data_IF_771337859874
#
_entry.id   IF_771337859874
#
_cell.length_a   1.000
_cell.length_b   1.000
_cell.length_c   1.000
_cell.angle_alpha   90.00
_cell.angle_beta   90.00
_cell.angle_gamma   90.00
#
_symmetry.space_group_name_H-M   'P 1'
#
loop_
_entity.id
_entity.type
_entity.pdbx_description
1 polymer ?
#
# COMPACT_ATOMS: atom_id res chain seq x y z
N UNK A 1 12.64 27.46 -19.94
CA UNK A 1 13.90 28.23 -19.80
C UNK A 1 14.88 27.24 -18.98
N UNK A 2 14.38 25.93 -17.73
CA UNK A 2 14.85 24.96 -17.12
C UNK A 2 15.31 23.78 -18.37
N UNK A 3 14.41 23.63 -19.02
CA UNK A 3 14.63 22.43 -20.17
C UNK A 3 15.63 22.51 -21.39
N UNK A 4 15.47 23.77 -21.71
CA UNK A 4 16.22 24.23 -23.00
C UNK A 4 17.75 24.15 -22.02
N UNK A 5 18.19 24.47 -20.69
CA UNK A 5 19.55 24.82 -20.31
C UNK A 5 19.84 23.44 -20.12
N UNK A 6 18.86 22.25 -19.34
CA UNK A 6 19.07 20.93 -19.17
C UNK A 6 19.73 20.09 -20.55
N UNK A 7 18.76 20.40 -21.75
CA UNK A 7 19.65 19.64 -22.75
C UNK A 7 20.39 20.30 -23.48
N UNK A 8 21.14 21.65 -22.86
CA UNK A 8 22.18 22.05 -23.22
C UNK A 8 23.45 21.42 -22.74
N UNK A 9 23.19 21.27 -21.29
CA UNK A 9 24.17 21.19 -20.48
C UNK A 9 24.32 19.29 -20.54
N UNK A 10 23.32 18.87 -21.50
CA UNK A 10 23.87 17.14 -21.53
C UNK A 10 24.79 16.95 -22.98
N UNK A 11 24.49 18.43 -23.54
CA UNK A 11 25.10 18.23 -25.05
C UNK A 11 26.75 18.56 -24.40
N UNK A 12 26.76 19.52 -23.47
CA UNK A 12 28.69 20.09 -23.37
C UNK A 12 28.85 19.01 -22.42
N UNK A 13 29.87 18.03 -22.63
CA UNK A 13 30.51 17.17 -22.20
C UNK A 13 31.46 18.06 -21.55
N UNK A 14 31.15 18.40 -20.08
CA UNK A 14 32.08 18.40 -19.13
C UNK A 14 32.58 17.09 -18.38
N UNK A 15 34.00 17.06 -18.63
CA UNK A 15 33.89 15.50 -17.65
C UNK A 15 33.91 15.45 -16.79
N UNK A 16 33.37 14.25 -16.11
CA UNK A 16 33.07 13.78 -15.14
C UNK A 16 34.00 13.94 -13.85
N UNK A 17 34.39 15.33 -13.32
CA UNK A 17 35.69 15.53 -12.93
C UNK A 17 35.20 15.41 -11.56
N UNK A 18 33.76 16.20 -11.26
CA UNK A 18 33.59 16.25 -9.83
C UNK A 18 33.21 14.91 -9.22
N UNK A 19 34.12 13.80 -8.98
CA UNK A 19 33.96 12.80 -8.11
C UNK A 19 33.43 13.15 -6.64
N UNK A 20 33.71 14.07 -6.10
CA UNK A 20 33.75 14.94 -4.93
C UNK A 20 31.86 15.35 -4.63
N UNK A 21 31.53 15.67 -5.22
CA UNK A 21 29.78 16.21 -5.96
C UNK A 21 29.49 14.50 -6.23
N UNK A 22 29.56 13.71 -6.86
CA UNK A 22 29.16 12.85 -6.95
C UNK A 22 28.83 11.38 -5.94
N UNK A 23 29.72 11.77 -5.35
CA UNK A 23 29.83 10.86 -3.91
C UNK A 23 29.08 11.84 -2.91
N UNK A 24 29.00 13.37 -2.61
CA UNK A 24 28.18 13.99 -1.60
C UNK A 24 27.46 13.95 -2.32
N UNK A 25 26.14 13.77 -3.03
CA UNK A 25 24.83 13.15 -3.19
C UNK A 25 24.48 11.80 -3.04
N UNK A 26 25.45 10.91 -3.36
CA UNK A 26 25.45 9.74 -2.84
C UNK A 26 24.88 9.49 -1.76
N UNK A 27 26.17 10.06 -0.88
CA UNK A 27 25.76 10.06 0.48
C UNK A 27 24.63 10.85 1.29
N UNK A 28 24.68 11.80 1.09
CA UNK A 28 22.91 12.69 1.35
C UNK A 28 21.62 11.50 0.98
N UNK A 29 22.00 11.16 -0.32
CA UNK A 29 21.33 10.09 -0.40
C UNK A 29 20.86 8.81 0.47
N UNK A 30 22.03 8.89 -0.02
CA UNK A 30 22.10 7.32 1.58
C UNK A 30 21.45 7.49 2.53
N UNK A 31 21.78 8.33 3.23
CA UNK A 31 21.34 8.55 4.74
C UNK A 31 19.79 9.24 4.49
N UNK A 32 18.96 10.17 3.86
CA UNK A 32 18.01 10.03 3.54
C UNK A 32 17.21 9.08 3.55
N UNK A 33 17.79 8.42 2.76
CA UNK A 33 16.77 7.03 2.23
C UNK A 33 17.05 5.78 3.00
N UNK A 34 18.30 5.39 3.76
CA UNK A 34 18.39 5.14 5.10
C UNK A 34 17.40 5.23 6.28
N UNK A 35 17.38 6.66 6.53
CA UNK A 35 16.36 6.92 7.51
C UNK A 35 15.29 6.47 7.26
N UNK A 36 14.36 6.64 5.67
CA UNK A 36 13.14 5.95 5.26
C UNK A 36 12.77 4.29 5.29
N UNK A 37 14.25 4.05 4.85
CA UNK A 37 13.79 2.37 5.33
C UNK A 37 13.94 2.00 6.72
N UNK A 38 14.90 2.60 7.32
CA UNK A 38 14.84 2.08 9.12
C UNK A 38 13.63 2.63 9.33
N UNK A 39 12.63 3.51 9.13
CA UNK A 39 11.66 4.04 9.21
C UNK A 39 10.39 2.61 8.95
N UNK A 40 10.55 2.84 8.05
CA UNK A 40 9.81 1.74 7.28
C UNK A 40 9.60 0.22 7.41
N UNK A 41 10.83 -0.19 8.10
CA UNK A 41 10.97 -1.37 8.43
C UNK A 41 11.14 -1.25 10.27
N UNK A 42 10.77 -0.33 10.92
CA UNK A 42 10.48 -0.08 12.26
C UNK A 42 8.93 0.04 12.50
N UNK A 43 8.26 -0.13 11.32
CA UNK A 43 6.79 0.33 11.26
C UNK A 43 6.42 -1.26 11.17
N UNK A 44 6.89 -1.55 10.10
CA UNK A 44 6.87 -3.10 9.44
C UNK A 44 7.21 -3.74 10.78
N UNK A 45 8.02 -3.78 11.58
CA UNK A 45 8.26 -4.30 12.93
C UNK A 45 7.40 -4.49 14.17
N UNK A 46 6.67 -3.41 14.46
CA UNK A 46 5.78 -2.61 15.22
C UNK A 46 4.43 -3.67 15.12
N UNK A 47 4.51 -3.71 13.91
CA UNK A 47 3.08 -4.62 13.03
C UNK A 47 3.35 -5.77 13.58
N UNK A 48 4.80 -6.18 13.69
CA UNK A 48 5.19 -8.21 13.54
C UNK A 48 4.80 -8.10 15.10
N UNK A 49 5.20 -7.11 16.23
CA UNK A 49 5.22 -7.61 17.47
C UNK A 49 3.91 -7.85 18.22
N UNK A 50 2.87 -6.79 17.44
CA UNK A 50 1.66 -6.70 18.04
C UNK A 50 0.93 -8.44 17.22
N UNK A 51 1.48 -9.27 16.51
CA UNK A 51 0.54 -10.13 15.92
C UNK A 51 2.02 -11.72 16.46
N UNK A 52 2.60 -11.42 17.09
CA UNK A 52 3.77 -12.85 17.27
C UNK A 52 4.41 -13.46 15.94
N UNK A 53 4.67 -13.06 14.84
CA UNK A 53 5.20 -13.62 13.92
C UNK A 53 6.26 -13.28 13.28
N UNK A 54 7.23 -14.27 12.62
CA UNK A 54 8.93 -13.58 11.84
C UNK A 54 8.48 -12.58 10.73
N UNK A 55 8.70 -11.38 11.15
CA UNK A 55 9.48 -10.10 10.43
C UNK A 55 8.97 -10.22 8.69
N UNK A 56 9.59 -11.23 8.38
CA UNK A 56 9.77 -11.49 6.58
C UNK A 56 8.59 -12.32 6.36
N UNK A 57 7.55 -13.12 7.40
CA UNK A 57 6.77 -13.57 7.08
C UNK A 57 5.60 -12.52 7.69
N UNK A 58 6.02 -11.68 8.36
CA UNK A 58 4.92 -10.45 8.46
C UNK A 58 4.85 -9.80 8.05
N UNK A 59 5.66 -8.75 6.28
CA UNK A 59 6.11 -8.18 5.46
C UNK A 59 5.28 -8.68 4.20
N UNK A 60 5.21 -10.09 4.36
CA UNK A 60 4.27 -11.05 3.43
C UNK A 60 3.14 -11.55 3.62
N UNK A 61 2.72 -11.09 5.01
CA UNK A 61 1.43 -11.78 5.77
C UNK A 61 0.58 -11.02 5.96
N UNK A 62 0.92 -9.31 6.33
CA UNK A 62 0.00 -8.39 6.65
C UNK A 62 -1.10 -7.76 5.49
N UNK A 63 -1.40 -7.89 5.48
CA UNK A 63 -3.00 -7.21 4.59
C UNK A 63 -2.70 -6.21 4.10
N UNK A 64 -1.37 -5.00 4.76
CA UNK A 64 -1.27 -3.77 4.21
C UNK A 64 -0.81 -4.00 2.97
N UNK A 65 -1.36 -3.55 1.98
CA UNK A 65 -0.58 -3.77 0.91
C UNK A 65 0.29 -2.37 0.16
N UNK A 66 -0.09 -1.20 1.12
CA UNK A 66 0.40 0.20 1.21
C UNK A 66 2.19 0.24 1.72
N UNK A 67 1.95 -0.93 3.08
CA UNK A 67 3.46 -0.69 4.13
C UNK A 67 4.17 -1.98 2.93
N UNK A 68 3.44 -3.14 2.32
CA UNK A 68 4.41 -3.80 1.60
C UNK A 68 5.01 -3.00 -0.11
N UNK A 69 4.37 -2.26 -0.34
CA UNK A 69 4.72 -1.44 -1.50
C UNK A 69 6.04 -0.47 -1.32
N UNK A 70 5.65 0.53 -0.26
CA UNK A 70 6.74 1.94 0.81
C UNK A 70 7.88 0.97 0.63
N UNK A 71 7.80 -0.04 1.74
CA UNK A 71 9.00 -1.14 1.64
C UNK A 71 9.82 -1.40 0.61
N UNK A 72 8.70 -2.20 -0.42
CA UNK A 72 9.31 -2.80 -1.59
C UNK A 72 10.63 -1.39 -2.30
N UNK A 73 9.62 -0.51 -2.50
CA UNK A 73 10.42 0.78 -2.90
C UNK A 73 11.45 1.37 -2.46
N UNK A 74 11.50 1.80 -1.12
CA UNK A 74 12.82 2.32 -0.09
C UNK A 74 13.62 0.93 -0.70
N UNK A 75 13.64 -0.36 -0.67
CA UNK A 75 14.63 -0.99 -0.96
C UNK A 75 15.07 -1.08 -2.73
N UNK A 76 14.48 -1.40 -3.00
CA UNK A 76 14.90 -0.63 -4.78
C UNK A 76 15.61 0.61 -5.06
N UNK A 77 14.43 1.50 -3.78
CA UNK A 77 16.12 3.05 -4.26
C UNK A 77 17.84 2.43 -3.06
N UNK A 78 17.70 1.82 -2.56
CA UNK A 78 19.11 1.67 -1.81
C UNK A 78 19.52 0.43 -2.62
N UNK A 79 19.02 -0.44 -3.54
CA UNK A 79 20.20 -1.30 -4.14
C UNK A 79 20.53 -0.27 -5.62
N UNK A 80 19.93 0.31 -6.03
CA UNK A 80 19.98 1.69 -7.46
C UNK A 80 21.17 2.64 -6.65
N UNK A 81 21.27 3.13 -5.33
CA UNK A 81 22.14 3.86 -4.56
C UNK A 81 23.62 3.08 -4.74
N UNK A 82 23.68 1.54 -4.47
CA UNK A 82 24.24 0.88 -4.14
C UNK A 82 25.29 0.48 -5.56
N UNK A 83 24.38 0.29 -6.53
CA UNK A 83 25.03 0.34 -8.03
C UNK A 83 25.36 1.36 -8.17
N UNK A 84 24.75 2.64 -8.31
CA UNK A 84 25.71 3.92 -8.36
C UNK A 84 27.24 4.25 -7.99
N UNK A 85 27.19 4.23 -6.69
CA UNK A 85 28.24 4.00 -5.87
C UNK A 85 28.97 3.11 -6.56
N UNK A 86 28.84 1.93 -6.83
CA UNK A 86 30.29 1.06 -7.50
C UNK A 86 30.30 1.33 -8.81
N UNK A 87 29.56 1.46 -9.26
CA UNK A 87 29.55 2.08 -11.08
C UNK A 87 30.84 3.45 -10.97
N UNK A 88 30.49 4.39 -10.04
CA UNK A 88 31.56 5.64 -9.80
C UNK A 88 33.14 5.40 -9.16
N UNK A 89 33.13 4.27 -8.45
CA UNK A 89 34.24 3.78 -7.56
C UNK A 89 34.98 3.22 -8.58
N UNK A 90 34.36 1.95 -9.46
CA UNK A 90 34.54 1.19 -10.44
C UNK A 90 35.45 2.32 -11.84
N UNK A 91 34.85 3.19 -11.89
CA UNK A 91 34.83 4.11 -12.92
C UNK A 91 36.33 5.14 -12.38
N UNK A 92 36.69 5.69 -10.78
CA UNK A 92 37.43 6.17 -10.61
C UNK A 92 38.46 5.27 -10.69
N UNK A 93 38.40 4.02 -10.13
CA UNK A 93 39.38 3.23 -9.70
C UNK A 93 40.15 2.47 -11.49
N UNK A 94 39.36 2.39 -12.25
CA UNK A 94 39.73 1.94 -13.61
C UNK A 94 40.34 3.15 -15.22
N UNK A 95 39.83 4.32 -14.41
CA UNK A 95 39.45 5.19 -15.29
C UNK A 95 38.84 5.13 -16.91
N UNK A 96 38.32 4.28 -16.82
CA UNK A 96 37.55 3.71 -17.75
C UNK A 96 35.73 4.06 -17.63
N UNK A 97 35.85 4.69 -18.90
CA UNK A 97 34.32 5.53 -19.20
C UNK A 97 33.05 4.34 -19.39
N UNK A 98 33.49 3.33 -19.48
CA UNK A 98 32.53 2.13 -19.67
C UNK A 98 31.88 1.54 -18.13
N UNK A 99 32.55 1.94 -17.48
CA UNK A 99 31.88 1.48 -16.15
C UNK A 99 31.01 2.64 -15.75
N UNK A 100 30.91 4.04 -16.36
CA UNK A 100 30.11 5.17 -15.67
C UNK A 100 28.95 4.32 -17.04
N UNK A 101 29.19 4.26 -18.22
CA UNK A 101 27.85 4.64 -19.19
C UNK A 101 27.23 3.05 -18.86
N UNK A 102 27.72 1.70 -18.23
CA UNK A 102 27.17 0.83 -18.05
C UNK A 102 26.32 1.03 -16.35
N UNK A 103 26.90 1.99 -15.31
CA UNK A 103 26.49 2.10 -14.02
C UNK A 103 25.20 3.02 -14.08
N UNK A 104 25.47 4.13 -15.22
CA UNK A 104 24.16 4.97 -16.23
C UNK A 104 23.00 4.18 -16.45
N UNK A 105 23.23 3.03 -17.60
CA UNK A 105 22.21 2.02 -17.63
C UNK A 105 21.23 1.36 -16.88
N UNK A 106 22.06 0.77 -15.46
CA UNK A 106 21.57 0.10 -14.77
C UNK A 106 20.62 1.04 -14.00
N UNK A 107 20.86 1.78 -13.97
CA UNK A 107 20.04 2.95 -12.43
C UNK A 107 19.00 3.43 -13.34
N UNK A 108 19.02 4.04 -14.93
CA UNK A 108 18.32 4.05 -16.00
C UNK A 108 17.17 2.71 -15.95
N UNK A 109 17.53 1.85 -16.06
CA UNK A 109 16.69 0.38 -16.01
C UNK A 109 15.94 0.40 -14.48
N UNK A 110 17.00 0.55 -13.43
CA UNK A 110 15.72 0.67 -12.06
C UNK A 110 14.89 1.23 -11.95
N UNK A 111 15.32 2.84 -12.20
CA UNK A 111 13.56 3.86 -12.16
C UNK A 111 12.86 3.27 -13.51
N UNK A 112 13.46 2.57 -13.90
CA UNK A 112 12.37 2.45 -15.09
C UNK A 112 11.97 1.37 -14.39
N UNK A 113 11.93 0.26 -13.75
CA UNK A 113 11.32 -0.69 -12.98
C UNK A 113 10.68 0.02 -11.70
N UNK A 114 11.01 1.25 -11.01
CA UNK A 114 10.61 1.28 -10.04
C UNK A 114 9.13 2.26 -10.62
N UNK A 115 9.64 3.19 -11.42
CA UNK A 115 8.16 3.63 -12.39
C UNK A 115 7.15 2.95 -12.74
N UNK A 116 6.93 1.05 -13.29
CA UNK A 116 6.39 0.57 -13.74
C UNK A 116 5.87 0.12 -12.21
N UNK A 117 6.10 -0.15 -11.32
CA UNK A 117 5.58 -0.31 -9.84
C UNK A 117 4.62 0.59 -9.25
N UNK A 118 5.58 1.61 -9.54
CA UNK A 118 4.42 2.89 -8.76
C UNK A 118 3.32 3.25 -9.58
N UNK A 119 3.32 2.70 -10.96
CA UNK A 119 2.49 2.87 -11.95
C UNK A 119 0.82 1.94 -11.33
N UNK A 120 1.49 0.74 -11.63
CA UNK A 120 0.80 -0.12 -11.44
C UNK A 120 0.02 -0.04 -9.69
N UNK A 121 0.69 0.41 -9.20
CA UNK A 121 0.19 0.50 -7.59
C UNK A 121 -0.60 1.64 -7.11
N UNK A 122 -0.43 2.91 -7.89
CA UNK A 122 -1.21 3.84 -8.37
C UNK A 122 -2.38 3.60 -8.77
N UNK A 123 -2.68 2.84 -9.79
CA UNK A 123 -3.39 2.27 -10.42
C UNK A 123 -4.56 1.01 -10.02
N UNK A 124 -4.20 0.44 -8.90
CA UNK A 124 -4.84 -0.19 -7.70
C UNK A 124 -5.48 0.73 -6.72
N UNK A 125 -5.04 1.39 -6.57
CA UNK A 125 -5.13 2.48 -5.36
C UNK A 125 -6.42 3.86 -6.23
N UNK A 126 -6.51 3.42 -7.24
CA UNK A 126 -7.28 4.60 -7.87
C UNK A 126 -8.87 3.76 -8.73
N UNK A 127 -8.71 2.01 -8.53
CA UNK A 127 -9.67 1.51 -9.24
C UNK A 127 -10.48 0.94 -7.91
N UNK A 128 -10.27 1.75 -6.50
CA UNK A 128 -10.54 0.82 -5.32
C UNK A 128 -10.00 -0.39 -4.97
N UNK A 129 -9.23 -0.61 -4.11
CA UNK A 129 -8.39 -1.93 -4.04
C UNK A 129 -9.81 -2.47 -3.04
N UNK A 130 -10.11 -3.48 -4.02
CA UNK A 130 -10.71 -4.73 -3.43
C UNK A 130 -10.14 -5.44 -2.15
N UNK A 131 -11.62 -5.73 -1.12
CA UNK A 131 -10.57 -6.26 0.54
C UNK A 131 -10.36 -7.48 0.18
N UNK A 132 -9.56 -7.81 1.00
CA UNK A 132 -8.98 -9.61 0.71
C UNK A 132 -10.27 -10.21 0.70
N UNK A 133 -10.65 -11.44 0.50
CA UNK A 133 -11.58 -12.38 0.84
C UNK A 133 -11.65 -12.69 2.13
N UNK A 134 -10.12 -12.62 2.64
CA UNK A 134 -10.10 -13.13 4.14
C UNK A 134 -10.78 -12.16 5.03
N UNK A 135 -10.62 -10.08 4.89
CA UNK A 135 -11.16 -9.60 5.58
C UNK A 135 -13.05 -9.19 5.05
N UNK A 136 -13.22 -9.73 4.22
CA UNK A 136 -14.57 -9.76 3.79
C UNK A 136 -15.26 -10.62 4.19
N UNK A 137 -14.64 -11.67 4.86
CA UNK A 137 -15.15 -12.77 5.64
C UNK A 137 -14.92 -12.61 6.84
N UNK A 138 -14.33 -11.79 7.11
CA UNK A 138 -13.87 -11.53 8.76
C UNK A 138 -15.31 -10.42 9.05
N UNK A 139 -15.13 -9.44 8.43
CA UNK A 139 -16.59 -8.68 8.81
C UNK A 139 -17.66 -9.08 8.38
N UNK A 140 -18.32 -10.30 7.49
CA UNK A 140 -19.21 -11.20 7.56
C UNK A 140 -19.61 -11.57 8.87
N UNK A 141 -18.34 -12.36 9.44
CA UNK A 141 -18.65 -12.98 10.82
C UNK A 141 -18.73 -11.74 11.84
N UNK A 142 -18.15 -10.51 12.02
CA UNK A 142 -18.89 -9.86 12.91
C UNK A 142 -20.72 -9.47 12.79
N UNK A 143 -20.33 -9.14 11.55
CA UNK A 143 -21.85 -8.73 11.19
C UNK A 143 -23.09 -9.56 11.93
N UNK A 144 -22.59 -11.16 11.64
CA UNK A 144 -23.50 -12.32 12.12
C UNK A 144 -23.44 -12.53 13.28
N UNK A 145 -22.06 -12.00 14.40
CA UNK A 145 -22.34 -12.29 15.38
C UNK A 145 -22.92 -10.97 16.25
N UNK A 146 -23.82 -10.31 15.56
CA UNK A 146 -24.19 -8.95 16.25
C UNK A 146 -25.92 -9.62 16.60
N UNK A 147 -26.41 -9.48 17.45
CA UNK A 147 -27.80 -10.12 18.23
C UNK A 147 -28.67 -9.51 17.51
N UNK A 148 -28.65 -8.62 16.75
CA UNK A 148 -29.79 -7.60 16.25
C UNK A 148 -30.04 -8.49 14.71
N UNK A 149 -28.54 -8.97 13.92
CA UNK A 149 -28.97 -9.35 12.69
C UNK A 149 -29.16 -10.81 12.47
N UNK A 150 -29.87 -11.36 11.98
CA UNK A 150 -30.41 -12.56 11.74
C UNK A 150 -29.55 -12.95 10.19
N UNK A 151 -29.43 -12.09 9.61
CA UNK A 151 -29.07 -12.48 7.79
C UNK A 151 -28.10 -11.55 7.33
N UNK A 152 -27.60 -12.02 6.44
CA UNK A 152 -26.72 -10.86 6.02
C UNK A 152 -26.72 -11.50 4.07
N UNK A 153 -27.32 -10.53 3.78
CA UNK A 153 -27.50 -11.31 1.92
C UNK A 153 -26.67 -10.62 0.94
N UNK A 154 -26.07 -9.27 1.08
CA UNK A 154 -25.23 -8.77 0.50
C UNK A 154 -24.35 -8.00 1.45
N UNK A 155 -22.91 -8.25 1.09
CA UNK A 155 -21.79 -7.36 1.18
C UNK A 155 -20.26 -7.39 0.68
N UNK A 156 -20.52 -5.89 0.66
CA UNK A 156 -19.32 -4.97 -0.14
C UNK A 156 -17.99 -4.27 0.69
N UNK A 157 -17.41 -4.19 0.90
CA UNK A 157 -16.62 -3.63 1.73
C UNK A 157 -15.26 -3.33 0.48
N UNK A 158 -14.92 -1.75 0.58
CA UNK A 158 -13.61 -1.41 0.09
C UNK A 158 -12.50 -0.32 0.93
N UNK A 159 -11.54 -0.52 0.65
CA UNK A 159 -10.68 0.26 1.03
C UNK A 159 -10.92 1.67 1.11
N UNK A 160 -11.55 2.60 1.51
CA UNK A 160 -11.39 4.37 1.27
C UNK A 160 -10.27 5.14 2.04
N UNK A 161 -9.36 4.26 2.57
CA UNK A 161 -7.94 4.80 3.00
C UNK A 161 -7.22 3.45 3.50
N UNK A 162 -5.91 4.15 3.72
CA UNK A 162 -4.75 2.76 4.58
C UNK A 162 -4.97 1.77 5.29
N UNK A 163 -6.45 2.08 6.34
CA UNK A 163 -6.53 1.02 6.95
C UNK A 163 -8.15 0.79 7.01
N UNK A 164 -8.90 2.43 6.61
CA UNK A 164 -10.12 2.66 6.30
C UNK A 164 -10.95 1.89 5.73
N UNK A 165 -12.20 1.20 5.93
CA UNK A 165 -13.04 0.65 5.34
C UNK A 165 -14.49 1.39 4.96
N UNK A 166 -15.02 1.19 4.53
CA UNK A 166 -16.00 1.54 3.26
C UNK A 166 -17.12 0.02 3.64
N UNK A 167 -18.45 -0.02 4.26
CA UNK A 167 -19.15 -0.99 3.96
C UNK A 167 -20.28 -1.13 3.49
N UNK A 168 -20.77 -1.60 2.61
CA UNK A 168 -22.32 -1.56 2.27
C UNK A 168 -22.90 -3.16 2.59
N UNK A 169 -23.67 -3.51 3.42
CA UNK A 169 -24.11 -4.62 3.59
C UNK A 169 -25.88 -4.75 3.50
N UNK A 170 -26.81 -5.56 2.94
CA UNK A 170 -27.95 -6.03 3.02
C UNK A 170 -28.11 -6.99 4.26
N UNK A 171 -28.78 -6.61 5.49
CA UNK A 171 -28.96 -7.46 6.61
C UNK A 171 -31.09 -7.24 7.37
N UNK A 172 -31.05 -8.78 7.59
CA UNK A 172 -32.41 -8.61 7.85
C UNK A 172 -32.00 -8.74 9.36
N UNK A 173 -33.28 -8.24 9.84
CA UNK A 173 -33.42 -7.68 11.68
C UNK A 173 -34.15 -9.06 12.35
N UNK A 174 -33.79 -9.88 13.37
CA UNK A 174 -34.73 -10.71 14.20
C UNK A 174 -36.12 -10.08 14.86
N UNK A 175 -37.18 -10.25 13.83
CA UNK A 175 -38.40 -9.76 14.27
C UNK A 175 -39.11 -9.19 13.22
N UNK A 176 -40.32 -8.90 13.61
CA UNK A 176 -41.69 -8.14 12.39
C UNK A 176 -41.74 -6.85 12.83
N UNK A 177 -40.72 -6.05 12.90
CA UNK A 177 -40.92 -4.53 13.84
C UNK A 177 -41.33 -3.92 12.35
N UNK A 178 -41.93 -2.78 12.69
CA UNK A 178 -42.90 -1.67 12.17
C UNK A 178 -41.63 -0.88 11.46
N UNK A 179 -41.63 -0.58 9.99
CA UNK A 179 -40.66 -0.18 9.06
C UNK A 179 -40.51 1.20 9.70
N UNK A 180 -40.49 2.08 10.47
CA UNK A 180 -39.82 3.24 10.77
C UNK A 180 -38.98 2.97 12.68
N UNK A 181 -39.72 1.65 13.17
CA UNK A 181 -38.46 1.27 14.01
C UNK A 181 -37.37 0.32 13.58
N UNK A 182 -37.59 0.20 12.24
CA UNK A 182 -36.56 -0.92 11.53
C UNK A 182 -35.13 0.61 10.59
N UNK A 183 -35.50 1.71 10.51
CA UNK A 183 -35.13 2.57 10.22
C UNK A 183 -33.46 3.21 11.02
N UNK A 184 -34.46 3.26 12.06
CA UNK A 184 -33.45 3.39 13.58
C UNK A 184 -32.82 2.61 13.91
N UNK A 185 -32.74 1.26 13.75
CA UNK A 185 -32.00 0.45 13.76
C UNK A 185 -30.76 0.25 13.29
N UNK A 186 -31.51 0.18 11.91
CA UNK A 186 -30.17 0.41 10.80
C UNK A 186 -29.16 1.73 11.23
N UNK A 187 -29.47 2.57 11.73
CA UNK A 187 -28.67 3.68 11.49
C UNK A 187 -28.36 3.86 12.62
N UNK A 188 -28.90 3.52 14.19
CA UNK A 188 -28.00 2.79 15.18
C UNK A 188 -26.79 2.06 15.15
N UNK A 189 -27.08 1.10 13.99
CA UNK A 189 -25.91 -0.21 13.87
C UNK A 189 -25.16 0.19 13.08
N UNK A 190 -24.92 1.37 11.93
CA UNK A 190 -24.27 1.85 11.39
C UNK A 190 -23.50 2.77 12.10
N UNK A 191 -23.75 3.42 13.22
CA UNK A 191 -23.15 4.33 14.28
C UNK A 191 -22.34 3.55 15.02
N UNK A 192 -23.26 2.29 15.37
CA UNK A 192 -21.71 1.28 16.47
C UNK A 192 -20.56 1.00 15.66
N UNK A 193 -21.24 0.52 14.18
CA UNK A 193 -19.94 -0.71 13.43
C UNK A 193 -19.04 0.71 13.36
N UNK A 194 -19.24 2.34 12.91
CA UNK A 194 -18.51 3.65 13.03
C UNK A 194 -17.98 3.61 13.60
N UNK A 195 -18.01 3.03 15.38
CA UNK A 195 -16.67 3.63 16.60
C UNK A 195 -16.00 2.10 16.06
N UNK A 196 -16.12 1.40 15.35
CA UNK A 196 -15.06 0.68 15.23
C UNK A 196 -13.85 1.67 14.39
N UNK A 197 -12.37 2.29 14.68
CA UNK A 197 -11.56 3.12 13.84
C UNK A 197 -11.31 2.46 12.39
N UNK A 198 -11.29 1.28 12.12
CA UNK A 198 -11.36 0.71 11.17
C UNK A 198 -12.60 0.91 10.27
N UNK A 199 -13.77 1.00 10.58
CA UNK A 199 -14.68 1.55 9.40
C UNK A 199 -14.96 2.97 9.49
N UNK A 200 -14.83 3.94 8.23
CA UNK A 200 -14.80 4.93 8.04
C UNK A 200 -16.39 5.18 7.85
N UNK A 201 -17.01 4.94 7.47
CA UNK A 201 -18.87 4.70 6.93
C UNK A 201 -19.37 3.05 6.40
N UNK A 202 -20.10 3.11 7.14
CA UNK A 202 -20.91 1.96 6.67
C UNK A 202 -22.33 2.17 6.51
N UNK A 203 -23.08 1.74 5.50
CA UNK A 203 -24.12 1.89 4.96
C UNK A 203 -25.05 1.10 4.92
N UNK A 204 -25.84 0.51 5.80
CA UNK A 204 -26.48 -0.89 5.81
C UNK A 204 -28.42 -0.56 5.21
N UNK A 205 -28.48 -1.65 4.38
CA UNK A 205 -29.88 -1.69 4.29
C UNK A 205 -30.80 -3.00 4.11
N UNK A 206 -32.02 -3.26 4.13
CA UNK A 206 -32.48 -4.18 4.36
C UNK A 206 -32.32 -5.29 2.74
N UNK A 207 -32.68 -6.75 3.35
CA UNK A 207 -32.31 -7.94 2.67
C UNK A 207 -33.04 -7.77 1.83
N UNK A 208 -33.87 -8.13 0.56
CA UNK A 208 -34.72 -8.74 -0.22
C UNK A 208 -35.27 -9.66 0.03
N UNK A 209 -36.76 -10.41 -0.04
CA UNK A 209 -37.38 -11.78 -0.13
C UNK A 209 -36.91 -12.18 -0.91
N UNK A 210 -36.04 -13.45 -0.88
CA UNK A 210 -35.60 -14.20 -1.95
C UNK A 210 -33.99 -14.21 -2.20
N UNK A 211 -33.38 -13.37 -1.40
CA UNK A 211 -32.36 -13.00 -1.28
C UNK A 211 -31.51 -14.50 -0.76
N UNK A 212 -30.24 -15.11 -1.32
CA UNK A 212 -29.50 -16.29 -0.80
C UNK A 212 -28.48 -15.40 0.19
N UNK A 213 -28.43 -15.96 1.26
CA UNK A 213 -27.73 -15.55 2.72
C UNK A 213 -26.30 -15.95 2.33
N UNK A 214 -25.31 -15.16 2.65
CA UNK A 214 -23.89 -14.92 2.45
C UNK A 214 -23.54 -16.26 3.80
N UNK A 215 -23.00 -16.70 3.89
CA UNK A 215 -22.19 -17.86 4.42
C UNK A 215 -20.91 -17.66 4.52
N UNK A 216 -20.32 -17.21 5.41
CA UNK A 216 -18.37 -17.04 6.09
C UNK A 216 -18.04 -18.86 5.34
N UNK A 217 -16.87 -18.71 4.92
CA UNK A 217 -16.15 -19.65 3.97
C UNK A 217 -16.75 -20.53 3.32
N UNK A 218 -17.77 -20.46 2.72
CA UNK A 218 -18.38 -21.17 1.62
C UNK A 218 -17.36 -21.55 0.51
N UNK A 219 -17.27 -22.47 -0.32
CA UNK A 219 -16.79 -23.07 -1.21
C UNK A 219 -16.40 -22.82 -2.04
#
# INVERSE_FOLDING_TARGET
MSVQHGISELLSQEPATDYGIAYAVLAIAAVLEGISFVRSYQQAKRGAVKRRISLLRQVFATSDPTLRAVFAEDAAALIGLAIAFVGVLLHQVTGSATYDALGSILVGLLLGVVAIVLINQNRRFLLGQAVDDAVQQRVLRDLLAHSNIDRVTYLHVEYTGPVQLFLVAAVDFAGDDVESSVAAALRQLENELERDPRIAEAVLTLSAPGDVDLVPDAP
#
